data_IF_354586398525
#
_entry.id   IF_354586398525
#
_cell.length_a   1.000
_cell.length_b   1.000
_cell.length_c   1.000
_cell.angle_alpha   90.00
_cell.angle_beta   90.00
_cell.angle_gamma   90.00
#
_symmetry.space_group_name_H-M   'P 1'
#
loop_
_entity.id
_entity.type
_entity.pdbx_description
1 polymer ?
#
# COMPACT_ATOMS: atom_id res chain seq x y z
N UNK A 1 -12.76 -0.94 -6.90
CA UNK A 1 -13.37 -1.30 -5.84
C UNK A 1 -12.55 -0.67 -4.51
N UNK A 2 -13.15 -0.38 -4.05
CA UNK A 2 -12.78 0.34 -2.40
C UNK A 2 -12.65 -0.65 -1.36
N UNK A 3 -11.85 -0.71 -0.67
CA UNK A 3 -11.42 -1.67 0.32
C UNK A 3 -10.67 -1.16 1.60
N UNK A 4 -12.17 -0.67 2.77
CA UNK A 4 -11.97 0.13 4.16
C UNK A 4 -11.43 -0.73 5.36
N UNK A 5 -11.83 0.25 6.30
CA UNK A 5 -11.32 -0.14 7.60
C UNK A 5 -10.39 -1.74 7.93
N UNK A 6 -10.75 -2.49 8.96
CA UNK A 6 -9.76 -3.61 9.18
C UNK A 6 -9.85 -5.11 8.22
N UNK A 7 -9.38 -5.45 7.94
CA UNK A 7 -8.78 -6.94 7.21
C UNK A 7 -8.32 -7.91 8.31
N UNK A 8 -9.74 -8.12 8.81
CA UNK A 8 -9.73 -9.47 9.81
C UNK A 8 -10.49 -10.30 9.63
N UNK A 9 -10.73 -11.39 10.92
CA UNK A 9 -11.28 -12.75 10.45
C UNK A 9 -12.62 -12.70 10.23
N UNK A 10 -13.56 -11.24 10.04
CA UNK A 10 -14.71 -10.82 9.94
C UNK A 10 -14.99 -10.01 8.51
N UNK A 11 -13.83 -10.21 7.39
CA UNK A 11 -13.71 -9.31 6.53
C UNK A 11 -14.00 -10.31 5.27
N UNK A 12 -15.38 -9.93 4.46
CA UNK A 12 -15.55 -10.61 3.24
C UNK A 12 -15.23 -10.13 2.37
N UNK A 13 -13.72 -10.93 1.82
CA UNK A 13 -12.74 -10.57 0.59
C UNK A 13 -13.96 -11.16 -0.74
N UNK A 14 -14.70 -11.81 -0.86
CA UNK A 14 -15.80 -12.32 -2.22
C UNK A 14 -15.86 -11.45 -2.99
N UNK A 15 -15.24 -9.95 -2.94
CA UNK A 15 -16.11 -9.85 -4.09
C UNK A 15 -15.01 -8.99 -4.98
N UNK A 16 -13.73 -9.27 -4.45
CA UNK A 16 -12.49 -9.24 -5.26
C UNK A 16 -12.57 -10.38 -6.43
N UNK A 17 -13.30 -11.56 -6.19
CA UNK A 17 -13.50 -13.19 -6.91
C UNK A 17 -14.36 -13.10 -7.97
N UNK A 18 -15.07 -12.12 -7.94
CA UNK A 18 -16.75 -11.62 -8.06
C UNK A 18 -16.32 -10.57 -9.74
N UNK A 19 -15.43 -11.35 -10.54
CA UNK A 19 -14.94 -10.48 -11.61
C UNK A 19 -15.73 -10.86 -12.68
N UNK A 20 -16.76 -11.07 -13.17
CA UNK A 20 -17.14 -11.74 -14.44
C UNK A 20 -17.32 -11.09 -14.82
N UNK A 21 -16.31 -10.69 -16.73
CA UNK A 21 -16.33 -10.13 -17.42
C UNK A 21 -14.99 -9.14 -17.06
N UNK A 22 -14.49 -8.66 -16.33
CA UNK A 22 -13.71 -7.70 -16.17
C UNK A 22 -12.28 -8.52 -16.85
N UNK A 23 -11.68 -7.28 -17.42
CA UNK A 23 -10.11 -7.37 -18.22
C UNK A 23 -9.22 -6.62 -16.69
N UNK A 24 -9.50 -5.71 -16.04
CA UNK A 24 -8.78 -4.84 -15.40
C UNK A 24 -9.41 -4.73 -14.16
N UNK A 25 -8.57 -4.42 -12.51
CA UNK A 25 -9.25 -4.52 -11.34
C UNK A 25 -8.52 -3.63 -10.83
N UNK A 26 -8.66 -2.51 -10.43
CA UNK A 26 -7.97 -1.20 -9.48
C UNK A 26 -8.52 -1.36 -7.98
N UNK A 27 -7.79 -1.79 -7.39
CA UNK A 27 -8.12 -1.71 -6.13
C UNK A 27 -7.57 -0.15 -5.05
N UNK A 28 -8.63 0.52 -4.41
CA UNK A 28 -8.39 1.56 -3.85
C UNK A 28 -8.27 1.29 -2.49
N UNK A 29 -6.86 1.56 -1.75
CA UNK A 29 -6.67 0.58 -0.69
C UNK A 29 -6.47 2.23 0.57
N UNK A 30 -7.06 3.23 0.29
CA UNK A 30 -6.34 4.20 1.14
C UNK A 30 -7.46 4.09 2.61
N UNK A 31 -8.46 3.63 2.79
CA UNK A 31 -8.73 3.30 3.70
C UNK A 31 -8.97 2.18 4.69
N UNK A 32 -8.00 1.43 3.94
CA UNK A 32 -7.68 0.39 4.89
C UNK A 32 -6.62 0.77 6.14
N UNK A 33 -7.58 0.42 7.54
CA UNK A 33 -6.77 1.17 8.58
C UNK A 33 -5.90 0.19 9.00
N UNK A 34 -6.43 -1.27 9.20
CA UNK A 34 -5.82 -2.06 10.19
C UNK A 34 -5.45 -3.76 9.16
N UNK A 35 -4.68 -4.22 9.28
CA UNK A 35 -4.23 -5.76 8.95
C UNK A 35 -4.20 -6.75 9.75
N UNK A 36 -4.97 -7.89 10.17
CA UNK A 36 -4.48 -9.12 11.42
C UNK A 36 -3.92 -9.97 10.69
N UNK A 37 -2.86 -10.76 11.47
CA UNK A 37 -2.59 -12.22 10.83
C UNK A 37 -3.54 -13.10 10.05
N UNK A 38 -5.07 -13.25 10.88
CA UNK A 38 -5.49 -13.49 10.01
C UNK A 38 -6.29 -13.12 7.92
N UNK A 39 -5.85 -11.22 8.67
CA UNK A 39 -6.34 -11.03 7.71
C UNK A 39 -5.53 -11.15 6.41
N UNK A 40 -3.68 -11.05 7.08
CA UNK A 40 -3.24 -11.08 5.78
C UNK A 40 -3.04 -12.56 5.05
N UNK A 41 -3.66 -13.52 5.80
CA UNK A 41 -3.78 -15.00 5.28
C UNK A 41 -4.36 -15.04 4.30
N UNK A 42 -5.90 -14.37 4.22
CA UNK A 42 -7.26 -14.23 3.97
C UNK A 42 -6.67 -13.39 2.78
N UNK A 43 -6.15 -12.39 2.61
CA UNK A 43 -5.61 -11.54 1.40
C UNK A 43 -4.87 -12.42 0.47
N UNK A 44 -3.88 -12.93 1.45
CA UNK A 44 -2.95 -13.65 0.13
C UNK A 44 -3.50 -14.75 -0.28
N UNK A 45 -4.61 -15.30 0.17
CA UNK A 45 -5.71 -16.29 -0.59
C UNK A 45 -6.33 -15.67 -1.44
N UNK A 46 -7.11 -14.34 -1.77
CA UNK A 46 -7.67 -13.69 -1.97
C UNK A 46 -7.01 -13.39 -3.42
N UNK A 47 -5.76 -12.75 -3.31
CA UNK A 47 -4.71 -12.28 -4.55
C UNK A 47 -4.75 -13.24 -5.30
N UNK A 48 -4.30 -14.46 -5.00
CA UNK A 48 -4.04 -16.03 -5.69
C UNK A 48 -5.01 -16.55 -6.27
N UNK A 49 -6.29 -16.59 -5.83
CA UNK A 49 -7.36 -16.65 -6.73
C UNK A 49 -7.90 -15.98 -7.22
N UNK A 50 -7.42 -14.65 -7.87
CA UNK A 50 -8.00 -13.95 -8.65
C UNK A 50 -6.88 -13.92 -10.21
N UNK A 51 -7.92 -14.55 -11.47
CA UNK A 51 -7.22 -14.97 -12.88
C UNK A 51 -6.26 -14.51 -13.00
N UNK A 52 -5.16 -15.16 -13.70
CA UNK A 52 -3.88 -14.58 -13.85
C UNK A 52 -4.10 -13.55 -15.27
N UNK A 53 -5.43 -13.42 -16.06
CA UNK A 53 -5.66 -12.94 -17.44
C UNK A 53 -6.19 -11.50 -17.13
N UNK A 54 -6.62 -11.49 -15.64
CA UNK A 54 -6.86 -10.22 -15.10
C UNK A 54 -5.71 -9.41 -14.83
N UNK A 55 -5.87 -8.02 -15.24
CA UNK A 55 -4.70 -7.09 -14.50
C UNK A 55 -4.96 -6.43 -13.34
N UNK A 56 -4.29 -6.39 -12.18
CA UNK A 56 -4.67 -6.57 -10.95
C UNK A 56 -4.00 -4.58 -10.71
N UNK A 57 -4.42 -3.67 -10.38
CA UNK A 57 -3.67 -2.32 -9.51
C UNK A 57 -3.85 -1.84 -8.36
N UNK A 58 -2.97 -1.74 -7.58
CA UNK A 58 -3.39 -0.82 -6.56
C UNK A 58 -3.02 0.70 -6.37
N UNK A 59 -4.31 1.54 -5.93
CA UNK A 59 -3.96 2.67 -5.85
C UNK A 59 -4.08 3.13 -4.56
N UNK A 60 -3.73 4.46 -4.34
CA UNK A 60 -3.38 5.31 -2.75
C UNK A 60 -3.23 3.56 -1.99
N UNK A 61 -2.30 2.81 -1.92
CA UNK A 61 -1.92 1.86 -1.07
C UNK A 61 -1.92 2.11 0.78
N UNK A 62 -2.56 1.80 1.27
CA UNK A 62 -2.54 2.26 2.64
C UNK A 62 -1.04 1.79 3.52
N UNK A 63 -0.88 2.19 4.04
CA UNK A 63 0.83 2.13 4.84
C UNK A 63 0.30 0.79 5.56
N UNK A 64 -0.46 0.47 6.49
CA UNK A 64 -0.76 -0.92 6.62
C UNK A 64 -0.16 -2.19 5.65
N UNK A 65 -0.79 -1.50 4.14
CA UNK A 65 -0.66 -2.73 3.04
C UNK A 65 0.59 -2.87 2.82
N UNK A 66 1.47 -1.67 2.74
CA UNK A 66 3.06 -1.61 2.24
C UNK A 66 3.45 -2.34 3.50
N UNK A 67 3.73 -1.82 4.62
CA UNK A 67 4.34 -2.47 5.85
C UNK A 67 3.89 -4.17 5.78
N UNK A 68 3.06 -4.66 5.60
CA UNK A 68 2.74 -6.35 4.89
C UNK A 68 3.69 -6.00 4.19
N UNK A 69 3.77 -5.61 3.19
CA UNK A 69 4.65 -6.16 1.79
C UNK A 69 6.35 -6.35 2.00
N UNK A 70 6.58 -5.60 3.24
CA UNK A 70 7.89 -5.13 3.34
C UNK A 70 8.28 -6.83 4.37
N UNK A 71 7.37 -7.39 4.68
CA UNK A 71 7.73 -8.50 5.48
C UNK A 71 7.04 -10.25 4.77
N UNK A 72 6.36 -10.13 4.09
CA UNK A 72 5.84 -11.13 2.95
C UNK A 72 5.64 -10.73 1.94
N UNK A 73 6.63 -11.84 0.81
CA UNK A 73 7.19 -11.74 -0.55
C UNK A 73 5.96 -11.71 -1.37
N UNK A 74 4.50 -12.51 -0.89
CA UNK A 74 3.54 -13.10 -2.00
C UNK A 74 2.48 -12.00 -1.29
N UNK A 75 2.16 -10.68 -0.81
CA UNK A 75 1.39 -10.04 -0.23
C UNK A 75 0.43 -9.88 -1.07
N UNK A 76 1.31 -9.24 -2.50
CA UNK A 76 0.55 -8.27 -3.78
C UNK A 76 -0.11 -9.21 -4.97
N UNK A 77 0.47 -10.57 -4.82
CA UNK A 77 0.13 -11.53 -5.79
C UNK A 77 0.55 -11.53 -6.92
N UNK A 78 -0.22 -10.86 -8.16
CA UNK A 78 -0.16 -10.53 -9.39
C UNK A 78 -0.22 -8.66 -9.40
N UNK A 79 -0.52 -8.31 -8.92
CA UNK A 79 -1.08 -6.92 -8.66
C UNK A 79 0.19 -6.21 -9.17
N UNK A 80 0.20 -5.12 -9.40
CA UNK A 80 0.98 -3.63 -9.74
C UNK A 80 0.71 -2.30 -8.90
N UNK A 81 2.01 -1.66 -8.11
CA UNK A 81 1.52 -1.27 -7.29
C UNK A 81 1.61 0.52 -7.99
N UNK A 82 0.40 1.36 -8.07
CA UNK A 82 0.23 2.17 -8.86
C UNK A 82 0.76 3.49 -8.02
N UNK A 83 -0.02 4.02 -6.91
CA UNK A 83 0.68 5.20 -5.73
C UNK A 83 0.30 4.04 -4.52
N UNK A 84 0.98 4.67 -3.37
CA UNK A 84 1.05 4.19 -2.10
C UNK A 84 0.81 5.77 -0.78
N UNK A 85 0.90 5.70 0.02
CA UNK A 85 0.56 6.43 1.30
C UNK A 85 2.19 6.74 1.41
N UNK A 86 2.19 7.58 2.10
CA UNK A 86 3.55 7.36 2.70
C UNK A 86 3.61 8.43 4.08
N UNK A 87 3.78 7.48 5.14
CA UNK A 87 3.68 8.24 6.42
C UNK A 87 4.30 9.44 6.80
N UNK A 88 4.68 10.43 7.35
CA UNK A 88 5.19 11.33 7.82
C UNK A 88 4.87 11.84 9.10
N UNK A 89 6.00 12.21 10.33
CA UNK A 89 5.81 13.05 11.53
C UNK A 89 6.12 14.38 11.51
N UNK A 90 5.14 15.37 12.22
CA UNK A 90 6.15 16.56 12.57
C UNK A 90 5.96 16.72 14.18
N UNK A 91 7.43 16.82 14.25
CA UNK A 91 7.55 16.72 15.99
C UNK A 91 7.26 18.18 16.32
N UNK A 92 7.37 19.41 15.76
CA UNK A 92 6.53 20.24 16.40
C UNK A 92 4.97 19.98 16.84
N UNK A 93 4.10 20.19 15.79
CA UNK A 93 3.31 19.54 16.32
C UNK A 93 2.65 18.24 16.74
N UNK A 94 3.36 17.32 16.72
CA UNK A 94 3.20 16.01 16.94
C UNK A 94 1.77 15.26 17.00
N UNK A 95 2.27 15.07 15.52
CA UNK A 95 0.94 14.73 14.55
C UNK A 95 1.61 14.36 13.28
N UNK A 96 0.88 13.06 12.72
CA UNK A 96 1.01 12.10 12.11
C UNK A 96 0.25 12.80 10.51
N UNK A 97 1.12 12.38 9.44
CA UNK A 97 0.38 12.92 8.40
C UNK A 97 0.63 12.21 7.28
N UNK A 98 -0.06 11.71 6.32
CA UNK A 98 -0.06 10.88 5.07
C UNK A 98 0.03 11.87 3.86
N UNK A 99 0.79 11.05 3.21
CA UNK A 99 1.00 11.83 1.51
C UNK A 99 0.98 10.74 0.46
N UNK A 100 0.24 11.39 0.00
CA UNK A 100 0.07 10.39 -2.07
C UNK A 100 1.32 10.40 -2.31
N UNK A 101 2.20 9.41 -2.70
CA UNK A 101 3.10 9.42 -3.63
C UNK A 101 2.79 8.09 -5.28
N UNK A 102 3.25 8.72 -6.17
CA UNK A 102 2.98 8.01 -7.54
C UNK A 102 4.33 7.08 -7.36
N UNK A 103 4.04 5.55 -7.71
CA UNK A 103 5.22 5.23 -7.92
C UNK A 103 6.01 5.05 -9.41
N UNK A 104 7.10 5.33 -9.32
CA UNK A 104 8.03 5.80 -10.74
C UNK A 104 9.37 5.71 -10.46
N UNK A 105 10.40 5.86 -11.37
CA UNK A 105 11.59 5.53 -11.02
C UNK A 105 12.59 5.87 -9.99
N UNK A 106 12.11 7.36 -9.15
CA UNK A 106 12.78 8.23 -8.43
C UNK A 106 12.13 6.92 -7.22
N UNK A 107 11.23 6.86 -7.33
CA UNK A 107 10.86 6.42 -5.93
C UNK A 107 11.14 5.02 -5.91
N UNK A 108 11.26 3.53 -6.84
CA UNK A 108 11.67 2.35 -6.89
C UNK A 108 13.17 1.99 -7.44
N UNK A 109 14.30 3.43 -7.65
CA UNK A 109 15.82 3.37 -7.86
C UNK A 109 16.11 4.28 -6.74
N UNK A 110 17.31 2.96 -6.20
CA UNK A 110 18.13 3.17 -5.09
C UNK A 110 19.22 4.60 -5.60
N UNK A 111 19.59 5.36 -3.91
CA UNK A 111 19.29 5.09 -2.85
C UNK A 111 17.89 5.28 -2.86
N UNK A 112 17.36 4.66 -1.68
CA UNK A 112 15.61 5.03 -1.54
C UNK A 112 15.54 5.93 -0.57
N UNK A 113 15.10 7.26 -0.90
CA UNK A 113 15.16 8.23 -0.13
C UNK A 113 13.97 8.76 -0.19
N UNK A 114 13.08 9.22 0.96
CA UNK A 114 11.73 10.02 1.37
C UNK A 114 11.76 10.99 0.56
N UNK A 115 10.97 11.87 -0.08
CA UNK A 115 10.69 12.91 -0.66
C UNK A 115 10.55 14.11 0.90
N UNK A 116 11.16 15.24 0.62
CA UNK A 116 10.53 15.72 1.56
C UNK A 116 9.26 17.18 1.27
N UNK A 117 8.75 16.71 2.57
CA UNK A 117 7.11 17.46 3.16
C UNK A 117 7.93 18.86 4.31
N UNK A 118 6.47 19.47 4.15
CA UNK A 118 6.78 20.50 5.31
C UNK A 118 5.18 19.88 5.27
N UNK A 119 5.28 20.71 7.18
CA UNK A 119 3.85 20.03 7.71
C UNK A 119 2.86 21.21 7.76
N UNK A 120 1.78 20.47 6.75
CA UNK A 120 0.09 21.65 6.65
C UNK A 120 0.44 22.55 7.61
N UNK A 121 0.47 22.27 9.20
CA UNK A 121 -0.17 22.85 10.02
C UNK A 121 0.71 24.19 10.23
N UNK A 122 2.48 23.61 10.24
CA UNK A 122 2.96 24.78 11.45
C UNK A 122 4.35 25.24 10.20
N UNK A 123 4.41 24.30 8.73
CA UNK A 123 5.08 24.94 7.65
C UNK A 123 6.92 24.05 8.45
N UNK A 124 6.72 23.53 9.09
CA UNK A 124 8.11 23.06 9.61
C UNK A 124 8.47 21.37 9.16
N UNK A 125 9.86 21.13 8.18
CA UNK A 125 10.33 19.90 7.58
C UNK A 125 9.51 18.85 8.57
N UNK A 126 9.29 17.56 8.01
CA UNK A 126 8.68 16.55 8.46
C UNK A 126 9.70 15.65 8.51
N UNK A 127 9.69 14.87 9.39
CA UNK A 127 10.04 12.81 9.79
C UNK A 127 9.26 12.10 8.56
N UNK A 128 9.85 11.14 7.96
CA UNK A 128 9.84 10.00 7.37
C UNK A 128 9.19 9.17 8.34
N UNK A 129 8.47 8.64 8.18
CA UNK A 129 8.05 7.78 9.70
C UNK A 129 7.96 6.39 9.66
N UNK A 130 8.83 5.55 8.79
CA UNK A 130 9.11 4.58 8.66
C UNK A 130 10.71 4.35 7.78
N UNK A 131 10.98 2.85 7.74
CA UNK A 131 12.48 2.67 7.44
C UNK A 131 12.32 2.90 5.80
N UNK A 132 12.94 3.96 5.38
CA UNK A 132 12.97 4.42 3.70
C UNK A 132 13.38 3.31 3.10
N UNK A 133 14.68 2.24 3.05
CA UNK A 133 14.78 1.42 2.57
C UNK A 133 13.98 0.75 2.02
N UNK A 134 13.37 -0.27 3.14
CA UNK A 134 12.84 -1.38 3.36
C UNK A 134 11.33 -0.97 2.83
N UNK A 135 10.94 0.48 2.93
CA UNK A 135 9.19 0.49 2.71
C UNK A 135 9.12 0.93 0.97
N UNK A 136 10.37 1.54 0.14
CA UNK A 136 10.55 1.39 -0.77
C UNK A 136 10.89 0.47 -1.77
N UNK A 137 12.28 -0.09 -1.19
CA UNK A 137 12.61 -1.05 -1.50
C UNK A 137 11.30 -2.57 -1.77
N UNK A 138 10.45 -2.21 -0.73
CA UNK A 138 9.33 -3.30 -1.38
C UNK A 138 8.21 -2.82 -2.76
N UNK A 139 8.27 -2.03 -2.77
CA UNK A 139 7.54 -1.30 -3.90
C UNK A 139 8.43 -1.41 -5.11
N UNK A 140 10.23 -1.08 -4.82
CA UNK A 140 9.98 -1.50 -6.16
C UNK A 140 10.66 -3.41 -6.53
N UNK A 141 10.57 -3.79 -5.32
CA UNK A 141 10.65 -5.13 -6.00
C UNK A 141 9.38 -5.64 -6.68
N UNK A 142 8.08 -4.86 -6.99
CA UNK A 142 7.34 -5.83 -7.96
C UNK A 142 7.32 -5.22 -9.17
N UNK A 143 7.92 -4.10 -9.89
CA UNK A 143 8.12 -4.20 -10.77
C UNK A 143 9.56 -4.61 -11.64
N UNK A 144 9.99 -4.96 -10.82
CA UNK A 144 11.18 -5.96 -11.32
C UNK A 144 11.58 -6.95 -12.06
#
# INVERSE_FOLDING_TARGET
LTVTGCIDERSDLSPLLSLSGANTLVLDLAGVERINSVGVRDWIEAMRRIPADIAVYWDRTAVPMVCQMTMIANFHGHSHIRSIMAPYYCNTCDLEHQFLMTVDKALTSPPYEAPSFDCPDCGKPMNFDEMEEDYFASVAAIDA
#
